data_IF_359744147780
#
_entry.id   IF_359744147780
#
_cell.length_a   1.000
_cell.length_b   1.000
_cell.length_c   1.000
_cell.angle_alpha   90.00
_cell.angle_beta   90.00
_cell.angle_gamma   90.00
#
_symmetry.space_group_name_H-M   'P 1'
#
loop_
_entity.id
_entity.type
_entity.pdbx_description
1 polymer ?
#
# COMPACT_ATOMS: atom_id res chain seq x y z
N UNK A 1 -31.66 0.60 -57.61
CA UNK A 1 -32.22 2.05 -57.26
C UNK A 1 -31.16 2.43 -55.85
N UNK A 2 -30.29 3.45 -56.03
CA UNK A 2 -29.68 3.38 -55.30
C UNK A 2 -29.96 4.08 -53.68
N UNK A 3 -28.43 3.73 -52.72
CA UNK A 3 -28.18 4.23 -51.10
C UNK A 3 -28.34 5.64 -51.14
N UNK A 4 -28.40 5.83 -50.03
CA UNK A 4 -27.49 7.28 -49.24
C UNK A 4 -26.79 7.35 -48.16
N UNK A 5 -26.02 7.06 -48.51
CA UNK A 5 -24.48 6.89 -47.69
C UNK A 5 -25.12 8.73 -46.65
N UNK A 6 -24.31 8.59 -44.99
CA UNK A 6 -24.32 9.69 -44.54
C UNK A 6 -23.40 10.02 -43.66
N UNK A 7 -22.68 10.95 -43.69
CA UNK A 7 -21.25 12.01 -43.53
C UNK A 7 -20.99 11.27 -42.58
N UNK A 8 -19.49 11.03 -42.07
CA UNK A 8 -18.39 11.23 -40.97
C UNK A 8 -18.43 12.83 -40.93
N UNK A 9 -18.79 13.02 -39.49
CA UNK A 9 -18.23 14.70 -38.95
C UNK A 9 -17.35 14.66 -38.34
N UNK A 10 -16.17 15.32 -38.61
CA UNK A 10 -14.55 15.41 -37.44
C UNK A 10 -14.62 16.95 -37.88
N UNK A 11 -14.47 17.91 -36.59
CA UNK A 11 -13.15 18.89 -36.59
C UNK A 11 -12.65 19.16 -35.63
N UNK A 12 -12.03 20.19 -34.86
CA UNK A 12 -10.38 20.23 -36.22
C UNK A 12 -9.44 20.24 -34.77
N UNK A 13 -8.02 19.55 -35.63
CA UNK A 13 -7.33 19.64 -34.88
C UNK A 13 -6.30 21.24 -34.45
N UNK A 14 -6.16 21.31 -32.97
CA UNK A 14 -5.35 23.19 -32.77
C UNK A 14 -4.37 22.74 -32.41
N UNK A 15 -3.26 23.03 -33.30
CA UNK A 15 -2.35 23.21 -33.05
C UNK A 15 -1.49 24.88 -31.81
N UNK A 16 -1.10 24.24 -30.87
CA UNK A 16 -0.36 25.45 -30.36
C UNK A 16 0.16 25.04 -29.03
N UNK A 17 1.73 24.70 -29.39
CA UNK A 17 2.26 24.90 -27.73
C UNK A 17 3.15 26.32 -28.48
N UNK A 18 3.70 27.40 -27.53
CA UNK A 18 4.96 26.77 -26.98
C UNK A 18 5.00 27.25 -25.24
N UNK A 19 6.26 26.07 -24.58
CA UNK A 19 7.40 27.32 -23.80
C UNK A 19 6.60 27.98 -22.48
N UNK A 20 6.30 27.34 -21.30
CA UNK A 20 6.98 27.70 -20.08
C UNK A 20 7.94 26.98 -18.92
N UNK A 21 8.95 27.45 -18.56
CA UNK A 21 10.71 27.71 -18.18
C UNK A 21 10.29 25.54 -17.49
N UNK A 22 12.09 25.35 -17.43
CA UNK A 22 11.80 23.83 -16.43
C UNK A 22 11.92 24.89 -15.29
N UNK A 23 11.42 24.46 -13.82
CA UNK A 23 12.13 24.51 -12.87
C UNK A 23 13.06 23.60 -12.29
N UNK A 24 14.21 23.92 -12.82
CA UNK A 24 15.15 23.45 -12.20
C UNK A 24 15.39 24.74 -10.89
N UNK A 25 15.54 23.92 -9.78
CA UNK A 25 15.93 24.25 -8.81
C UNK A 25 15.15 23.24 -7.86
N UNK A 26 15.85 21.88 -7.13
CA UNK A 26 17.26 22.19 -6.65
C UNK A 26 17.33 20.51 -6.22
N UNK A 27 18.33 20.26 -7.20
CA UNK A 27 18.98 18.95 -6.59
C UNK A 27 19.98 19.48 -4.91
N UNK A 28 18.90 18.79 -4.14
CA UNK A 28 19.93 18.67 -2.94
C UNK A 28 21.14 18.38 -2.97
N UNK A 29 22.36 18.66 -3.58
CA UNK A 29 23.09 18.31 -3.27
C UNK A 29 23.75 18.87 -1.97
N UNK A 30 23.70 17.43 -0.96
CA UNK A 30 24.86 17.12 0.30
C UNK A 30 26.23 18.33 -0.23
N UNK A 31 26.25 18.99 -0.25
CA UNK A 31 27.40 19.73 -0.12
C UNK A 31 27.74 20.11 1.22
N UNK A 32 28.38 18.89 1.29
CA UNK A 32 29.36 18.89 2.78
C UNK A 32 30.20 19.78 2.82
N UNK A 33 29.88 21.42 2.74
CA UNK A 33 31.00 22.69 2.33
C UNK A 33 31.69 22.29 3.99
N UNK A 34 32.61 21.26 4.58
CA UNK A 34 32.97 21.98 5.32
C UNK A 34 34.75 22.72 5.04
N UNK A 35 33.83 24.26 5.23
CA UNK A 35 35.04 25.77 5.02
C UNK A 35 35.65 25.18 6.37
N UNK A 36 36.94 24.38 6.55
CA UNK A 36 37.85 24.06 7.44
C UNK A 36 38.67 25.30 7.34
N UNK A 37 37.72 26.55 8.37
CA UNK A 37 39.08 27.37 9.02
C UNK A 37 40.33 27.05 9.63
N UNK A 38 41.13 26.61 8.66
CA UNK A 38 42.49 26.19 9.82
C UNK A 38 43.61 27.69 10.02
N UNK A 39 43.12 28.17 11.10
CA UNK A 39 44.13 28.25 11.99
C UNK A 39 43.63 28.43 13.62
N UNK A 40 44.25 27.95 14.56
CA UNK A 40 44.95 27.63 15.83
C UNK A 40 44.27 26.31 16.46
N UNK A 41 45.47 25.41 16.86
CA UNK A 41 45.03 23.80 17.45
C UNK A 41 44.78 24.38 18.67
N UNK A 42 44.01 23.15 19.34
CA UNK A 42 43.93 22.45 20.43
C UNK A 42 43.34 21.33 19.96
N UNK A 43 43.93 20.18 20.14
CA UNK A 43 44.27 18.85 19.97
C UNK A 43 42.61 17.86 20.61
N UNK A 44 42.04 19.37 21.55
CA UNK A 44 40.87 18.43 22.06
C UNK A 44 39.88 18.50 21.42
N UNK A 45 39.56 19.95 20.89
CA UNK A 45 38.24 20.03 20.12
C UNK A 45 38.09 19.14 19.32
N UNK A 46 38.89 18.85 17.92
CA UNK A 46 38.77 18.15 16.82
C UNK A 46 38.17 16.79 17.36
N UNK A 47 39.25 16.20 18.34
CA UNK A 47 38.37 14.88 18.83
C UNK A 47 37.03 14.93 19.66
N UNK A 48 36.63 15.74 20.26
CA UNK A 48 35.47 16.13 20.71
C UNK A 48 34.70 16.32 19.71
N UNK A 49 34.74 16.62 18.37
CA UNK A 49 33.90 17.05 17.30
C UNK A 49 33.89 15.90 16.67
N UNK A 50 34.71 15.14 16.39
CA UNK A 50 34.81 13.34 16.13
C UNK A 50 33.92 12.15 16.69
N UNK A 51 34.04 12.46 18.00
CA UNK A 51 33.49 11.70 18.95
C UNK A 51 31.96 12.26 18.94
N UNK A 52 31.33 13.37 18.70
CA UNK A 52 29.89 13.74 18.55
C UNK A 52 29.21 13.40 17.30
N UNK A 53 30.69 13.45 16.18
CA UNK A 53 29.53 12.89 15.05
C UNK A 53 29.70 11.35 15.24
N UNK A 54 30.71 10.51 15.42
CA UNK A 54 30.91 9.40 15.97
C UNK A 54 29.75 8.82 16.41
N UNK A 55 29.20 9.16 17.77
CA UNK A 55 27.99 8.62 18.61
C UNK A 55 26.95 9.28 17.72
N UNK A 56 26.88 10.72 16.83
CA UNK A 56 25.28 10.77 16.30
C UNK A 56 25.58 9.69 14.83
N UNK A 57 26.36 9.78 14.58
CA UNK A 57 25.96 8.66 13.64
C UNK A 57 25.42 7.00 13.83
N UNK A 58 26.19 6.81 14.82
CA UNK A 58 25.73 5.39 15.83
C UNK A 58 24.48 5.41 15.95
N UNK A 59 24.01 6.65 16.65
CA UNK A 59 22.81 6.87 17.14
C UNK A 59 21.29 6.63 16.06
N UNK A 60 22.05 7.04 14.66
CA UNK A 60 21.32 6.99 13.54
C UNK A 60 21.72 5.89 12.97
N UNK A 61 22.44 5.20 13.07
CA UNK A 61 22.05 3.73 12.63
C UNK A 61 21.22 3.13 13.28
N UNK A 62 21.09 2.89 15.00
CA UNK A 62 21.01 2.18 15.88
C UNK A 62 19.29 2.62 15.15
N UNK A 63 18.94 3.81 15.57
CA UNK A 63 17.71 4.00 14.75
C UNK A 63 17.04 3.64 13.55
N UNK A 64 18.00 3.70 12.40
CA UNK A 64 17.28 2.49 11.42
C UNK A 64 17.43 1.05 11.64
N UNK A 65 18.10 0.93 12.19
CA UNK A 65 17.97 -1.27 12.32
C UNK A 65 16.59 -1.20 12.91
N UNK A 66 16.64 -0.67 14.25
CA UNK A 66 15.56 -0.41 15.12
C UNK A 66 14.08 -0.35 14.31
N UNK A 67 14.07 0.63 13.30
CA UNK A 67 12.67 0.68 12.28
C UNK A 67 12.70 -0.25 11.33
N UNK A 68 14.09 -0.68 10.94
CA UNK A 68 13.79 -2.26 10.20
C UNK A 68 13.12 -3.43 10.42
N UNK A 69 13.83 -3.05 11.76
CA UNK A 69 13.25 -4.98 12.63
C UNK A 69 11.53 -4.44 12.94
N UNK A 70 11.58 -3.57 13.25
CA UNK A 70 9.76 -2.85 13.14
C UNK A 70 9.13 -3.35 12.00
N UNK A 71 9.27 -2.98 10.82
CA UNK A 71 9.00 -3.17 9.60
C UNK A 71 8.82 -4.66 9.26
N UNK A 72 9.97 -5.34 9.63
CA UNK A 72 10.13 -7.20 9.44
C UNK A 72 9.02 -7.37 9.81
N UNK A 73 8.92 -6.93 11.36
CA UNK A 73 7.58 -7.33 12.29
C UNK A 73 5.97 -6.81 11.63
N UNK A 74 6.28 -5.83 11.46
CA UNK A 74 4.53 -5.85 10.77
C UNK A 74 4.38 -6.40 9.35
N UNK A 75 5.47 -6.43 8.47
CA UNK A 75 4.85 -6.79 7.24
C UNK A 75 5.17 -8.76 7.82
N UNK A 76 5.49 -9.37 8.69
CA UNK A 76 5.39 -10.94 8.99
C UNK A 76 3.75 -10.59 9.57
N UNK A 77 3.53 -9.89 10.80
CA UNK A 77 2.15 -9.55 11.04
C UNK A 77 0.86 -9.94 10.13
N UNK A 78 1.22 -8.84 9.09
CA UNK A 78 0.27 -8.62 7.74
C UNK A 78 0.10 -9.97 7.16
N UNK A 79 1.24 -10.93 6.74
CA UNK A 79 1.36 -11.60 6.55
C UNK A 79 0.26 -13.04 6.72
N UNK A 80 0.38 -13.24 8.39
CA UNK A 80 -0.39 -13.97 8.70
C UNK A 80 -2.02 -13.55 8.47
N UNK A 81 -1.99 -12.41 8.87
CA UNK A 81 -3.46 -12.02 8.79
C UNK A 81 -3.82 -12.10 7.12
N UNK A 82 -3.49 -11.70 5.79
CA UNK A 82 -3.30 -12.34 4.87
C UNK A 82 -3.78 -13.86 4.79
N UNK A 83 -3.12 -14.89 5.61
CA UNK A 83 -3.16 -16.18 5.67
C UNK A 83 -4.52 -16.43 5.98
N UNK A 84 -5.03 -15.85 7.22
CA UNK A 84 -5.94 -15.95 8.04
C UNK A 84 -7.72 -15.61 7.31
N UNK A 85 -7.11 -14.57 6.10
CA UNK A 85 -8.54 -13.87 5.47
C UNK A 85 -8.89 -14.99 4.28
N UNK A 86 -7.66 -15.44 3.88
CA UNK A 86 -7.62 -16.66 2.88
C UNK A 86 -8.51 -18.29 3.43
N UNK A 87 -8.24 -18.12 4.39
CA UNK A 87 -9.05 -19.90 5.39
C UNK A 87 -10.36 -19.01 5.21
N UNK A 88 -10.52 -17.64 5.69
CA UNK A 88 -12.00 -17.34 6.39
C UNK A 88 -12.46 -16.95 4.73
N UNK A 89 -11.92 -16.63 3.74
CA UNK A 89 -12.86 -17.07 1.98
C UNK A 89 -13.42 -18.21 2.12
N UNK A 90 -12.75 -19.32 2.06
CA UNK A 90 -13.46 -20.68 2.57
C UNK A 90 -14.31 -21.05 2.64
N UNK A 91 -14.50 -20.57 4.54
CA UNK A 91 -15.92 -20.23 5.20
C UNK A 91 -16.56 -19.70 4.99
N UNK A 92 -16.84 -18.63 4.36
CA UNK A 92 -17.80 -17.95 4.15
C UNK A 92 -18.16 -17.94 2.74
N UNK A 93 -17.64 -19.03 1.93
CA UNK A 93 -18.15 -19.40 0.57
C UNK A 93 -18.71 -20.54 0.88
N UNK A 94 -18.53 -21.52 2.07
CA UNK A 94 -19.32 -22.82 2.56
C UNK A 94 -20.79 -22.09 3.38
N UNK A 95 -20.36 -21.03 3.74
CA UNK A 95 -21.68 -20.60 4.26
C UNK A 95 -23.09 -19.98 3.45
N UNK A 96 -22.50 -19.81 2.12
CA UNK A 96 -23.12 -19.17 1.21
C UNK A 96 -24.43 -20.08 0.77
N UNK A 97 -24.52 -21.30 0.96
CA UNK A 97 -25.33 -22.75 0.36
C UNK A 97 -26.51 -22.55 0.67
N UNK A 98 -27.04 -21.79 2.32
CA UNK A 98 -28.35 -21.26 2.34
C UNK A 98 -29.08 -19.92 1.69
N UNK A 99 -28.42 -18.95 1.13
CA UNK A 99 -29.36 -17.53 0.51
C UNK A 99 -30.01 -18.48 -0.64
N UNK A 100 -30.94 -17.49 -0.93
CA UNK A 100 -31.08 -17.39 -2.51
C UNK A 100 -30.42 -16.95 -3.41
N UNK A 101 -30.62 -16.60 -4.60
CA UNK A 101 -29.49 -16.82 -5.88
C UNK A 101 -29.36 -15.07 -6.08
N UNK A 102 -30.27 -14.45 -5.47
CA UNK A 102 -29.88 -12.76 -5.69
C UNK A 102 -28.69 -12.58 -4.72
N UNK A 103 -29.30 -12.66 -3.21
CA UNK A 103 -28.36 -12.72 -2.24
C UNK A 103 -26.76 -13.74 -2.48
N UNK A 104 -27.04 -14.71 -2.65
CA UNK A 104 -25.98 -15.65 -3.47
C UNK A 104 -24.83 -14.84 -4.04
N UNK A 105 -25.39 -14.38 -5.03
CA UNK A 105 -24.47 -13.45 -6.09
C UNK A 105 -23.74 -12.55 -5.67
N UNK A 106 -24.27 -11.80 -5.16
CA UNK A 106 -24.09 -10.91 -4.11
C UNK A 106 -22.91 -10.94 -3.21
N UNK A 107 -23.18 -12.17 -2.58
CA UNK A 107 -22.13 -12.90 -1.74
C UNK A 107 -21.13 -13.01 -2.25
N UNK A 108 -21.22 -14.17 -3.06
CA UNK A 108 -20.09 -14.64 -4.10
C UNK A 108 -19.21 -13.75 -4.53
N UNK A 109 -19.88 -12.53 -5.22
CA UNK A 109 -19.27 -11.61 -5.73
C UNK A 109 -18.25 -11.03 -4.75
N UNK A 110 -18.86 -10.38 -3.74
CA UNK A 110 -17.90 -10.07 -2.28
C UNK A 110 -16.83 -10.68 -2.02
N UNK A 111 -17.23 -12.72 -2.02
CA UNK A 111 -15.86 -12.63 -1.46
C UNK A 111 -15.33 -13.32 -2.63
N UNK A 112 -15.12 -13.19 -3.79
CA UNK A 112 -14.30 -13.03 -4.97
C UNK A 112 -13.46 -12.00 -4.65
N UNK A 113 -14.02 -10.83 -4.72
CA UNK A 113 -13.70 -9.65 -5.29
C UNK A 113 -12.23 -9.39 -3.58
N UNK A 114 -13.11 -9.83 -2.14
CA UNK A 114 -11.90 -10.21 -0.94
C UNK A 114 -10.88 -11.22 -1.39
N UNK A 115 -11.34 -12.23 -2.17
CA UNK A 115 -9.74 -13.26 -2.16
C UNK A 115 -8.72 -12.40 -3.16
N UNK A 116 -9.57 -11.54 -4.10
CA UNK A 116 -8.40 -10.68 -5.14
C UNK A 116 -7.72 -9.43 -4.15
N UNK A 117 -8.07 -9.20 -3.57
CA UNK A 117 -7.90 -7.55 -2.43
C UNK A 117 -6.96 -8.76 -1.17
N UNK A 118 -6.63 -9.88 -1.22
CA UNK A 118 -5.89 -10.48 -0.20
C UNK A 118 -4.44 -10.68 -0.76
N UNK A 119 -5.10 -11.08 -2.52
CA UNK A 119 -3.86 -12.13 -3.52
C UNK A 119 -2.97 -10.56 -3.39
N UNK A 120 -3.68 -9.67 -3.76
CA UNK A 120 -2.74 -8.16 -3.74
C UNK A 120 -2.16 -7.71 -2.95
N UNK A 121 -2.53 -7.97 -1.64
CA UNK A 121 -1.87 -8.03 -0.47
C UNK A 121 -0.99 -8.17 -0.26
N UNK A 122 -0.66 -9.87 -0.23
CA UNK A 122 0.44 -10.77 -0.31
C UNK A 122 1.34 -10.67 -1.18
N UNK A 123 1.04 -9.81 -2.62
CA UNK A 123 2.24 -10.12 -3.33
C UNK A 123 2.45 -8.65 -3.40
N UNK A 124 1.69 -7.24 -2.74
CA UNK A 124 2.40 -6.22 -2.39
C UNK A 124 3.83 -6.31 -1.06
N UNK A 125 3.31 -6.93 -0.32
CA UNK A 125 4.09 -7.76 1.15
C UNK A 125 4.95 -8.46 1.21
N UNK A 126 5.35 -9.10 -0.32
CA UNK A 126 6.50 -9.81 -0.75
C UNK A 126 7.30 -9.04 -1.81
N UNK A 127 6.70 -8.04 -2.49
CA UNK A 127 7.47 -6.82 -3.02
C UNK A 127 8.43 -5.75 -2.08
N UNK A 128 7.67 -5.63 -1.39
CA UNK A 128 7.94 -4.75 -0.02
C UNK A 128 9.33 -5.70 1.04
N UNK A 129 9.16 -6.56 1.18
CA UNK A 129 9.93 -7.65 1.41
C UNK A 129 11.16 -7.63 0.78
N UNK A 130 11.34 -7.89 -0.55
CA UNK A 130 12.28 -7.95 -1.83
C UNK A 130 13.18 -6.72 -2.12
N UNK A 131 12.25 -5.09 -2.39
CA UNK A 131 12.72 -4.15 -2.57
C UNK A 131 12.71 -3.29 -1.31
N UNK A 132 11.96 -3.56 -0.13
CA UNK A 132 11.89 -2.79 0.46
C UNK A 132 11.01 -1.73 0.78
N UNK A 133 10.14 -1.27 2.08
CA UNK A 133 8.80 -0.89 1.71
C UNK A 133 8.45 0.30 0.96
N UNK A 134 9.86 1.44 1.22
CA UNK A 134 9.97 2.60 0.11
C UNK A 134 9.73 2.23 -1.20
N UNK A 135 10.14 1.61 -1.84
CA UNK A 135 10.16 1.19 -3.27
C UNK A 135 9.12 0.22 -3.61
N UNK A 136 8.26 -0.17 -3.00
CA UNK A 136 6.83 -0.67 -2.67
C UNK A 136 5.90 -0.11 -2.19
N UNK A 137 5.62 1.30 -1.73
CA UNK A 137 4.54 2.18 -1.07
C UNK A 137 3.76 2.21 -2.10
N UNK A 138 3.55 2.16 -3.45
CA UNK A 138 2.50 2.35 -4.42
C UNK A 138 1.64 1.21 -3.97
N UNK A 139 2.52 0.17 -4.09
CA UNK A 139 1.65 -1.53 -4.13
C UNK A 139 0.97 -1.79 -3.03
N UNK A 140 1.68 -1.46 -1.85
CA UNK A 140 1.00 -1.55 -0.23
C UNK A 140 -0.21 -0.14 -0.42
N UNK A 141 -0.39 0.70 -1.14
CA UNK A 141 -1.68 1.84 -0.99
C UNK A 141 -2.67 1.22 -1.75
N UNK A 142 -2.02 0.68 -3.21
CA UNK A 142 -3.06 -0.14 -4.21
C UNK A 142 -3.91 -1.16 -3.88
N UNK A 143 -2.97 -1.93 -2.85
CA UNK A 143 -3.41 -3.07 -1.99
C UNK A 143 -4.05 -2.50 -0.97
N UNK A 144 -4.21 -1.76 -0.36
CA UNK A 144 -4.71 -1.29 0.48
C UNK A 144 -6.01 -0.87 0.38
N UNK A 145 -6.27 -0.20 -0.90
CA UNK A 145 -7.39 0.44 -1.05
C UNK A 145 -8.24 -0.94 -2.01
N UNK A 146 -7.96 -1.66 -2.21
CA UNK A 146 -8.51 -3.14 -2.72
C UNK A 146 -9.23 -3.57 -1.35
N UNK A 147 -8.32 -4.07 -0.47
CA UNK A 147 -9.35 -4.30 0.88
C UNK A 147 -10.21 -3.63 1.29
N UNK A 148 -9.64 -2.35 1.35
CA UNK A 148 -10.78 -1.58 2.21
C UNK A 148 -11.98 -1.37 1.23
N UNK A 149 -11.95 -1.64 -0.25
CA UNK A 149 -12.94 -1.77 -1.20
C UNK A 149 -13.82 -3.10 -1.27
N UNK A 150 -13.00 -4.08 -0.87
CA UNK A 150 -13.65 -5.72 -0.88
C UNK A 150 -14.30 -5.21 0.77
N UNK A 151 -13.96 -5.10 1.79
CA UNK A 151 -14.50 -5.32 3.14
C UNK A 151 -16.04 -3.94 2.77
N UNK A 152 -16.22 -3.11 2.01
CA UNK A 152 -17.28 -2.40 2.17
C UNK A 152 -18.43 -3.15 1.04
N UNK A 153 -17.72 -3.60 -0.12
CA UNK A 153 -18.42 -5.06 -0.63
C UNK A 153 -18.85 -5.96 0.43
N UNK A 154 -18.25 -6.46 1.01
CA UNK A 154 -18.74 -7.69 2.59
C UNK A 154 -19.78 -7.38 3.09
N UNK A 155 -19.90 -6.20 3.63
CA UNK A 155 -20.52 -5.07 4.77
C UNK A 155 -21.83 -5.36 3.87
N UNK A 156 -21.69 -5.16 2.93
CA UNK A 156 -22.92 -4.93 1.77
C UNK A 156 -23.70 -6.17 1.78
N UNK A 157 -22.71 -6.99 1.27
CA UNK A 157 -23.76 -8.51 1.21
C UNK A 157 -24.33 -8.81 2.33
N UNK A 158 -22.85 -8.58 3.86
CA UNK A 158 -23.77 -9.38 4.93
C UNK A 158 -25.05 -8.84 5.16
N UNK A 159 -25.38 -7.35 5.32
CA UNK A 159 -26.24 -6.84 5.40
C UNK A 159 -27.91 -7.64 4.85
N UNK A 160 -27.76 -7.76 3.29
CA UNK A 160 -28.29 -8.97 2.76
C UNK A 160 -28.55 -10.33 2.95
N UNK A 161 -27.59 -10.78 3.99
CA UNK A 161 -27.31 -11.75 4.08
C UNK A 161 -28.20 -12.78 5.42
N UNK A 162 -28.49 -13.70 5.81
CA UNK A 162 -29.19 -14.28 7.01
C UNK A 162 -28.04 -14.81 7.63
N UNK A 163 -28.59 -14.34 9.35
CA UNK A 163 -27.37 -14.62 10.38
C UNK A 163 -26.38 -15.66 10.12
N UNK A 164 -26.37 -16.51 9.88
CA UNK A 164 -25.38 -17.52 9.40
C UNK A 164 -24.72 -16.86 8.19
N UNK A 165 -24.60 -16.59 7.25
CA UNK A 165 -24.22 -16.15 6.28
C UNK A 165 -23.32 -14.84 6.83
N UNK A 166 -24.45 -13.92 6.99
CA UNK A 166 -24.19 -12.53 7.63
C UNK A 166 -22.68 -12.78 8.63
N UNK A 167 -22.78 -13.42 9.36
CA UNK A 167 -21.59 -14.08 10.53
C UNK A 167 -20.22 -14.61 9.67
N UNK A 168 -20.42 -15.30 8.61
CA UNK A 168 -19.26 -15.49 8.12
C UNK A 168 -18.43 -14.57 7.57
N UNK A 169 -19.46 -13.84 6.12
CA UNK A 169 -18.70 -12.26 5.70
C UNK A 169 -18.77 -11.49 6.83
N UNK A 170 -18.87 -11.01 7.87
CA UNK A 170 -18.29 -10.33 8.83
C UNK A 170 -17.02 -10.26 9.64
N UNK A 171 -17.19 -11.67 9.85
CA UNK A 171 -15.59 -12.31 9.77
C UNK A 171 -14.60 -11.80 9.12
N UNK A 172 -15.24 -12.35 7.93
CA UNK A 172 -13.76 -11.63 6.67
C UNK A 172 -13.99 -10.98 6.54
N UNK A 173 -14.97 -9.49 6.74
CA UNK A 173 -14.59 -8.42 7.38
C UNK A 173 -13.69 -8.00 8.14
N UNK A 174 -13.45 -8.26 9.43
CA UNK A 174 -12.78 -8.54 10.20
C UNK A 174 -11.09 -8.87 10.20
N UNK A 175 -11.20 -9.81 9.14
CA UNK A 175 -9.54 -9.80 9.05
C UNK A 175 -9.21 -8.99 7.64
N UNK A 176 -10.06 -8.87 7.19
CA UNK A 176 -9.61 -7.77 6.01
C UNK A 176 -9.41 -6.36 6.40
N UNK A 177 -10.00 -5.86 7.85
CA UNK A 177 -9.63 -4.79 8.62
C UNK A 177 -8.43 -4.68 9.26
N UNK A 178 -8.20 -5.95 9.74
CA UNK A 178 -6.48 -6.26 10.48
C UNK A 178 -6.04 -5.98 9.36
N UNK A 179 -5.95 -6.73 7.70
CA UNK A 179 -4.70 -6.75 7.01
C UNK A 179 -4.62 -5.34 6.84
N UNK A 180 -5.83 -4.88 6.45
CA UNK A 180 -5.54 -3.52 6.13
C UNK A 180 -4.97 -2.24 7.27
N UNK A 181 -5.21 -2.37 8.21
CA UNK A 181 -4.22 -2.14 9.29
C UNK A 181 -2.85 -1.88 9.08
N UNK A 182 -2.41 -3.06 9.21
CA UNK A 182 -0.91 -3.46 8.91
C UNK A 182 -0.26 -3.09 7.39
N UNK A 183 -0.83 -3.12 6.99
CA UNK A 183 -0.31 -2.83 5.35
C UNK A 183 -0.54 -0.87 5.38
N UNK A 184 -1.49 -0.20 6.17
CA UNK A 184 -1.62 1.33 6.68
C UNK A 184 0.16 1.22 7.52
N UNK A 185 0.06 0.49 8.09
CA UNK A 185 1.39 0.51 9.48
C UNK A 185 2.81 0.13 8.77
N UNK A 186 3.12 -0.80 7.72
CA UNK A 186 3.77 -0.50 6.95
C UNK A 186 4.00 0.12 5.97
N UNK A 187 3.43 1.54 5.50
CA UNK A 187 3.90 2.60 5.20
C UNK A 187 3.81 3.57 5.84
N UNK A 188 3.79 4.10 7.00
CA UNK A 188 4.15 5.03 7.93
C UNK A 188 5.57 4.76 8.56
#
# INVERSE_FOLDING_TARGET
MAAPATSVRRPPTTTAAPRRAPRLLTALAATGALTLGLAACSDGTVQGAADDVASAAQGAADEITAAGDKLEEVLATARTHADEARASVDEARSSLSGLDEEARGKADQAVTNAQGAVDEAQAALEKAQAEGAQASAQAIDDARAKVDAARAELDAAAAGAGDEAGGALQTLGGHLDALGQDLRSATQ
#
